data_IF_307986699714
#
_entry.id   IF_307986699714
#
_cell.length_a   1.000
_cell.length_b   1.000
_cell.length_c   1.000
_cell.angle_alpha   90.00
_cell.angle_beta   90.00
_cell.angle_gamma   90.00
#
_symmetry.space_group_name_H-M   'P 1'
#
loop_
_entity.id
_entity.type
_entity.pdbx_description
1 polymer ?
#
# COMPACT_ATOMS: atom_id res chain seq x y z
N UNK A 1 7.61 -27.39 26.92
CA UNK A 1 6.83 -28.16 26.18
C UNK A 1 6.71 -27.45 24.51
N UNK A 2 6.75 -28.72 23.87
CA UNK A 2 6.60 -28.24 22.52
C UNK A 2 5.58 -27.82 21.99
N UNK A 3 5.14 -26.71 21.52
CA UNK A 3 4.66 -25.69 20.78
C UNK A 3 3.80 -26.19 19.86
N UNK A 4 2.87 -26.76 19.40
CA UNK A 4 2.20 -27.10 18.83
C UNK A 4 1.33 -26.46 18.08
N UNK A 5 0.91 -25.89 17.07
CA UNK A 5 -0.04 -24.88 16.77
C UNK A 5 -1.50 -25.45 17.14
N UNK A 6 -1.85 -26.73 16.91
CA UNK A 6 -2.79 -27.31 17.97
C UNK A 6 -2.84 -26.67 19.09
N UNK A 7 -1.86 -27.11 19.90
CA UNK A 7 -1.91 -26.59 21.53
C UNK A 7 -1.98 -24.98 21.55
N UNK A 8 -1.91 -24.07 20.68
CA UNK A 8 -1.46 -22.89 20.46
C UNK A 8 -3.50 -22.20 20.13
N UNK A 9 -3.72 -22.93 19.33
CA UNK A 9 -5.31 -23.17 19.23
C UNK A 9 -6.18 -22.92 20.35
N UNK A 10 -6.05 -24.43 20.74
CA UNK A 10 -6.56 -24.71 22.47
C UNK A 10 -6.17 -23.64 23.35
N UNK A 11 -5.27 -23.16 23.60
CA UNK A 11 -4.96 -22.13 24.70
C UNK A 11 -5.35 -20.88 24.39
N UNK A 12 -5.79 -20.70 23.31
CA UNK A 12 -6.92 -19.44 22.70
C UNK A 12 -8.65 -20.03 22.79
N UNK A 13 -8.91 -21.05 23.64
CA UNK A 13 -9.89 -21.81 23.62
C UNK A 13 -10.81 -22.18 22.20
N UNK A 14 -10.12 -22.06 20.67
CA UNK A 14 -10.12 -22.31 19.32
C UNK A 14 -10.07 -24.00 18.72
N UNK A 15 -11.12 -24.06 17.84
CA UNK A 15 -10.33 -25.30 16.98
C UNK A 15 -8.87 -24.85 16.24
N UNK A 16 -7.97 -26.06 16.26
CA UNK A 16 -7.28 -25.93 15.00
C UNK A 16 -7.51 -25.43 13.36
N UNK A 17 -7.18 -24.53 12.65
CA UNK A 17 -7.58 -23.88 11.80
C UNK A 17 -8.82 -22.82 11.90
N UNK A 18 -8.77 -22.12 12.53
CA UNK A 18 -9.98 -20.96 12.98
C UNK A 18 -9.65 -20.24 12.67
N UNK A 19 -10.23 -19.11 11.82
CA UNK A 19 -10.27 -18.15 10.91
C UNK A 19 -9.31 -16.86 11.88
N UNK A 20 -9.16 -15.88 10.84
CA UNK A 20 -7.90 -15.04 11.77
C UNK A 20 -8.95 -13.76 12.75
N UNK A 21 -10.44 -14.06 12.04
CA UNK A 21 -11.09 -12.81 12.81
C UNK A 21 -11.63 -13.35 14.59
N UNK A 22 -11.73 -14.87 14.51
CA UNK A 22 -11.98 -15.45 15.49
C UNK A 22 -10.89 -15.70 16.48
N UNK A 23 -9.74 -15.97 15.89
CA UNK A 23 -8.11 -15.98 16.17
C UNK A 23 -7.83 -14.45 17.36
N UNK A 24 -8.20 -13.38 16.68
CA UNK A 24 -8.18 -11.71 17.16
C UNK A 24 -9.34 -11.55 18.02
N UNK A 25 -10.37 -12.02 18.11
CA UNK A 25 -11.20 -11.91 18.98
C UNK A 25 -11.04 -12.03 20.29
N UNK A 26 -10.99 -13.67 19.90
CA UNK A 26 -10.69 -14.23 21.36
C UNK A 26 -9.12 -13.98 21.97
N UNK A 27 -8.30 -13.74 21.07
CA UNK A 27 -6.73 -12.41 21.62
C UNK A 27 -7.15 -11.91 22.54
N UNK A 28 -7.94 -10.90 21.84
CA UNK A 28 -8.48 -9.52 22.79
C UNK A 28 -8.94 -9.64 23.41
N UNK A 29 -9.82 -10.73 23.90
CA UNK A 29 -10.81 -10.94 24.83
C UNK A 29 -10.07 -11.67 26.13
N UNK A 30 -9.42 -12.44 25.93
CA UNK A 30 -8.23 -13.20 26.60
C UNK A 30 -7.37 -12.19 27.29
N UNK A 31 -6.73 -11.14 26.48
CA UNK A 31 -5.60 -10.10 27.08
C UNK A 31 -6.32 -9.18 27.65
N UNK A 32 -7.61 -8.99 27.68
CA UNK A 32 -8.39 -8.02 28.39
C UNK A 32 -8.77 -8.43 29.98
N UNK A 33 -8.53 -10.07 29.75
CA UNK A 33 -9.16 -10.45 31.13
C UNK A 33 -7.42 -10.78 31.86
N UNK A 34 -6.54 -11.27 31.35
CA UNK A 34 -5.15 -11.79 31.95
C UNK A 34 -4.27 -10.39 31.74
N UNK A 35 -4.43 -9.20 31.50
CA UNK A 35 -2.88 -8.48 31.22
C UNK A 35 -2.66 -7.96 32.59
N UNK A 36 -2.06 -8.38 33.34
CA UNK A 36 -1.03 -7.95 34.16
C UNK A 36 -1.31 -6.28 34.92
N UNK A 37 -1.53 -5.57 33.93
CA UNK A 37 -2.10 -3.95 34.30
C UNK A 37 -3.68 -3.86 34.64
N UNK A 38 -4.52 -5.31 34.70
CA UNK A 38 -5.83 -5.18 35.16
C UNK A 38 -5.90 -5.84 36.73
N UNK A 39 -6.66 -5.37 37.52
CA UNK A 39 -6.43 -6.19 39.07
C UNK A 39 -6.89 -7.50 38.84
N UNK A 40 -6.21 -8.30 39.56
CA UNK A 40 -6.85 -10.07 39.52
C UNK A 40 -5.71 -10.59 38.00
N UNK A 41 -5.47 -10.03 37.03
CA UNK A 41 -4.43 -9.91 36.08
C UNK A 41 -3.29 -11.01 36.36
N UNK A 42 -3.25 -12.35 34.90
CA UNK A 42 -1.47 -12.74 35.27
C UNK A 42 -0.82 -12.95 34.53
N UNK A 43 0.36 -12.18 34.25
CA UNK A 43 1.31 -11.83 33.64
C UNK A 43 1.77 -12.75 32.91
N UNK A 44 1.86 -14.30 33.86
CA UNK A 44 2.86 -15.61 32.99
C UNK A 44 1.36 -16.02 31.95
N UNK A 45 -0.22 -16.02 32.49
CA UNK A 45 -0.91 -16.21 31.62
C UNK A 45 -1.16 -15.60 30.33
N UNK A 46 -0.84 -14.29 30.41
CA UNK A 46 -0.76 -13.20 29.43
C UNK A 46 0.37 -13.25 28.27
N UNK A 47 1.29 -13.65 28.99
CA UNK A 47 2.66 -14.06 28.65
C UNK A 47 2.61 -15.65 27.55
N UNK A 48 2.12 -16.43 28.27
CA UNK A 48 0.91 -17.79 27.10
C UNK A 48 0.36 -17.69 26.10
N UNK A 49 -0.67 -16.41 26.71
CA UNK A 49 -1.62 -16.45 25.12
C UNK A 49 -0.84 -15.75 24.14
N UNK A 50 0.02 -14.62 24.64
CA UNK A 50 1.24 -13.82 23.17
C UNK A 50 1.68 -14.71 22.95
N UNK A 51 2.31 -16.06 23.23
CA UNK A 51 3.48 -16.91 22.61
C UNK A 51 2.43 -17.88 21.70
N UNK A 52 1.21 -17.92 22.38
CA UNK A 52 0.01 -18.63 20.94
C UNK A 52 -0.37 -18.08 20.42
N UNK A 53 -0.16 -17.11 20.08
CA UNK A 53 -1.24 -15.83 19.48
C UNK A 53 -0.14 -15.75 18.28
N UNK A 54 1.15 -15.31 18.91
CA UNK A 54 2.46 -15.29 17.68
C UNK A 54 2.47 -16.53 16.56
N UNK A 55 2.67 -17.58 17.22
CA UNK A 55 2.48 -18.81 16.34
C UNK A 55 1.41 -18.61 15.88
N UNK A 56 0.59 -18.58 15.63
CA UNK A 56 -0.62 -18.88 14.85
C UNK A 56 -0.54 -18.35 13.72
N UNK A 57 0.07 -16.54 14.37
CA UNK A 57 -0.21 -15.74 13.27
C UNK A 57 1.27 -15.85 12.20
N UNK A 58 2.29 -16.84 12.66
CA UNK A 58 3.54 -16.74 11.85
C UNK A 58 3.06 -18.29 10.80
N UNK A 59 2.22 -18.89 11.12
CA UNK A 59 1.90 -19.74 10.53
C UNK A 59 1.39 -19.45 9.27
N UNK A 60 1.38 -19.19 8.35
CA UNK A 60 0.20 -18.87 6.73
C UNK A 60 -1.15 -19.91 7.33
N UNK A 61 -1.63 -18.84 6.75
CA UNK A 61 -3.49 -19.76 7.17
C UNK A 61 -3.87 -20.66 6.25
N UNK A 62 -3.72 -21.98 6.01
CA UNK A 62 -4.51 -22.32 5.14
C UNK A 62 -5.39 -21.58 4.87
N UNK A 63 -5.46 -21.49 3.28
CA UNK A 63 -7.06 -20.79 2.67
C UNK A 63 -8.14 -21.38 3.22
N UNK A 64 -9.08 -20.74 3.81
CA UNK A 64 -10.10 -21.33 3.70
C UNK A 64 -11.08 -22.10 2.71
N UNK A 65 -11.19 -23.22 2.54
CA UNK A 65 -11.91 -23.48 1.51
C UNK A 65 -12.95 -22.82 0.98
N UNK A 66 -12.63 -22.39 -0.23
CA UNK A 66 -13.22 -21.29 -0.93
C UNK A 66 -14.13 -20.51 -0.78
N UNK A 67 -14.89 -19.94 0.03
CA UNK A 67 -16.37 -19.58 0.28
C UNK A 67 -16.00 -18.81 -1.72
N UNK A 68 -17.51 -19.69 -2.15
CA UNK A 68 -17.51 -18.47 -3.54
C UNK A 68 -18.47 -17.48 -3.44
N UNK A 69 -17.52 -16.18 -2.99
CA UNK A 69 -18.17 -14.93 -2.85
C UNK A 69 -18.65 -15.00 -3.96
N UNK A 70 -19.91 -14.60 -4.25
CA UNK A 70 -20.27 -14.17 -5.34
C UNK A 70 -19.96 -12.43 -5.61
N UNK A 71 -19.12 -12.72 -6.62
CA UNK A 71 -18.49 -11.66 -7.51
C UNK A 71 -19.77 -10.89 -7.88
N UNK A 72 -20.10 -9.90 -7.04
CA UNK A 72 -20.89 -8.80 -7.13
C UNK A 72 -19.80 -7.95 -8.35
N UNK A 73 -19.70 -8.99 -9.82
CA UNK A 73 -19.10 -8.33 -10.88
C UNK A 73 -20.01 -6.32 -11.21
N UNK A 74 -19.25 -5.25 -10.74
CA UNK A 74 -19.90 -4.36 -11.03
C UNK A 74 -20.56 -4.24 -12.74
N UNK A 75 -21.57 -4.36 -12.87
CA UNK A 75 -22.37 -4.70 -13.81
C UNK A 75 -22.02 -3.52 -14.86
N UNK A 76 -20.95 -3.54 -15.88
CA UNK A 76 -20.84 -2.46 -16.32
C UNK A 76 -21.98 -2.79 -17.23
N UNK A 77 -22.43 -1.41 -17.05
CA UNK A 77 -23.84 -1.04 -18.22
C UNK A 77 -23.39 -1.35 -19.31
N UNK A 78 -24.12 -2.41 -19.82
CA UNK A 78 -24.24 -2.66 -21.44
C UNK A 78 -24.81 -1.61 -22.34
N UNK A 79 -24.37 -0.57 -22.99
CA UNK A 79 -24.91 -0.59 -24.16
C UNK A 79 -25.48 -1.17 -24.80
N UNK A 80 -26.99 -1.90 -24.60
CA UNK A 80 -27.47 -2.44 -25.62
C UNK A 80 -28.05 -1.33 -26.36
N UNK A 81 -27.63 -1.47 -27.89
CA UNK A 81 -27.97 -0.68 -28.71
C UNK A 81 -26.94 -0.54 -30.27
N UNK A 82 -26.91 -1.94 -30.70
CA UNK A 82 -26.08 -2.32 -31.84
C UNK A 82 -25.63 -3.48 -32.17
N UNK A 83 -26.30 -4.31 -32.95
CA UNK A 83 -26.18 -6.00 -33.07
C UNK A 83 -24.64 -6.23 -33.45
N UNK A 84 -24.38 -7.26 -33.20
CA UNK A 84 -23.40 -8.00 -32.68
C UNK A 84 -22.98 -8.29 -34.77
N UNK A 85 -23.66 -8.12 -35.39
CA UNK A 85 -23.69 -8.69 -37.01
C UNK A 85 -22.91 -7.32 -37.74
N UNK A 86 -23.33 -6.02 -37.65
CA UNK A 86 -22.57 -5.03 -37.96
C UNK A 86 -21.69 -5.04 -37.77
N UNK A 87 -20.87 -4.93 -36.20
CA UNK A 87 -18.87 -4.84 -36.03
C UNK A 87 -18.84 -5.86 -36.93
N UNK A 88 -19.13 -6.99 -37.05
CA UNK A 88 -18.17 -7.74 -37.83
C UNK A 88 -18.25 -7.81 -39.58
N UNK A 89 -19.17 -7.48 -39.89
CA UNK A 89 -19.41 -6.70 -41.33
C UNK A 89 -18.74 -5.87 -41.41
N UNK A 90 -18.40 -4.72 -40.51
CA UNK A 90 -17.63 -3.20 -41.18
C UNK A 90 -15.91 -4.28 -40.96
N UNK A 91 -15.64 -5.05 -40.19
CA UNK A 91 -14.21 -5.15 -39.97
C UNK A 91 -13.91 -6.68 -41.13
N UNK A 92 -14.69 -7.19 -41.79
CA UNK A 92 -14.79 -7.77 -42.85
C UNK A 92 -14.75 -7.06 -44.35
N UNK A 93 -15.40 -5.95 -44.49
CA UNK A 93 -15.34 -4.84 -45.14
C UNK A 93 -13.97 -4.36 -45.26
N UNK A 94 -13.39 -3.75 -44.07
CA UNK A 94 -11.93 -3.16 -43.93
C UNK A 94 -11.34 -4.21 -44.36
N UNK A 95 -11.25 -5.61 -44.31
CA UNK A 95 -10.47 -6.56 -44.53
C UNK A 95 -10.51 -6.56 -46.33
N UNK A 96 -11.40 -6.70 -46.67
CA UNK A 96 -11.46 -7.11 -48.39
C UNK A 96 -10.91 -5.78 -48.53
N UNK A 97 -10.90 -4.52 -48.67
CA UNK A 97 -10.97 -3.50 -49.00
C UNK A 97 -9.21 -3.47 -48.99
N UNK A 98 -8.73 -3.86 -47.65
CA UNK A 98 -7.07 -3.58 -47.92
C UNK A 98 -6.45 -4.30 -48.56
N UNK A 99 -7.11 -5.90 -48.86
CA UNK A 99 -6.10 -6.52 -49.51
C UNK A 99 -6.11 -6.05 -51.35
N UNK A 100 -6.91 -5.36 -51.75
CA UNK A 100 -7.37 -4.43 -52.87
C UNK A 100 -6.42 -3.68 -52.68
N UNK A 101 -6.10 -2.83 -52.47
CA UNK A 101 -4.72 -1.67 -52.58
C UNK A 101 -3.43 -2.15 -52.25
N UNK A 102 -3.28 -3.26 -51.45
CA UNK A 102 -1.71 -3.74 -51.26
C UNK A 102 -1.50 -4.74 -52.41
N UNK A 103 -0.70 -4.03 -53.37
CA UNK A 103 0.17 -5.13 -54.73
C UNK A 103 0.90 -5.65 -53.44
N UNK A 104 1.04 -6.93 -54.22
CA UNK A 104 2.23 -7.85 -54.33
C UNK A 104 3.61 -7.53 -53.66
N UNK A 105 3.33 -7.16 -52.49
CA UNK A 105 5.46 -7.24 -51.97
C UNK A 105 5.41 -8.31 -50.87
N UNK A 106 6.44 -9.29 -51.22
CA UNK A 106 6.59 -10.48 -50.52
C UNK A 106 6.88 -9.78 -49.13
N UNK A 107 6.19 -9.84 -48.15
CA UNK A 107 6.80 -9.89 -46.91
C UNK A 107 7.12 -11.12 -46.11
N UNK A 108 8.74 -11.08 -46.36
CA UNK A 108 9.52 -12.22 -46.00
C UNK A 108 9.84 -12.32 -44.50
N UNK A 109 9.30 -13.39 -43.80
CA UNK A 109 8.89 -13.41 -42.72
C UNK A 109 10.53 -14.07 -42.08
N UNK A 110 11.71 -13.92 -43.09
CA UNK A 110 13.06 -14.80 -42.82
C UNK A 110 13.61 -13.77 -41.89
N UNK A 111 13.37 -12.85 -41.52
CA UNK A 111 14.58 -12.09 -40.60
C UNK A 111 14.17 -12.03 -39.39
N UNK A 112 13.28 -12.59 -39.23
CA UNK A 112 12.82 -12.57 -37.04
C UNK A 112 13.65 -14.16 -36.58
N UNK A 113 14.31 -14.51 -37.41
CA UNK A 113 15.29 -15.85 -37.06
C UNK A 113 16.58 -16.23 -36.54
N UNK A 114 17.25 -15.19 -37.05
CA UNK A 114 18.62 -15.00 -36.76
C UNK A 114 19.60 -13.76 -36.19
N UNK A 115 19.36 -13.95 -34.80
CA UNK A 115 20.57 -12.74 -34.00
C UNK A 115 20.44 -13.31 -32.08
N UNK A 116 20.13 -14.83 -32.43
CA UNK A 116 20.83 -15.27 -30.67
C UNK A 116 21.77 -15.62 -31.05
N UNK A 117 23.03 -15.18 -31.26
CA UNK A 117 24.35 -15.52 -30.66
C UNK A 117 24.29 -15.77 -29.47
N UNK A 118 24.41 -16.65 -28.88
CA UNK A 118 25.19 -17.29 -27.02
C UNK A 118 26.56 -16.77 -26.89
N UNK A 119 26.53 -15.69 -26.69
CA UNK A 119 27.58 -14.92 -26.31
C UNK A 119 27.35 -15.09 -24.76
N UNK A 120 28.75 -16.14 -24.72
CA UNK A 120 28.59 -16.40 -23.10
C UNK A 120 28.90 -15.43 -22.25
N UNK A 121 28.37 -15.39 -21.34
CA UNK A 121 28.31 -14.15 -20.29
C UNK A 121 29.53 -14.05 -19.59
N UNK A 122 30.11 -12.61 -20.51
CA UNK A 122 30.83 -12.52 -19.57
C UNK A 122 30.18 -11.22 -18.82
N UNK A 123 30.12 -12.05 -17.24
CA UNK A 123 29.84 -11.37 -16.04
C UNK A 123 31.13 -10.34 -16.34
N UNK A 124 30.89 -9.43 -16.98
CA UNK A 124 31.61 -7.77 -16.50
C UNK A 124 30.40 -7.27 -14.93
N UNK A 125 30.97 -8.06 -14.36
CA UNK A 125 30.49 -7.02 -13.03
C UNK A 125 30.23 -5.98 -13.13
N UNK A 126 29.34 -5.54 -13.85
CA UNK A 126 29.16 -3.64 -13.81
C UNK A 126 29.04 -3.42 -12.59
N UNK A 127 30.27 -2.93 -12.27
CA UNK A 127 30.00 -2.02 -10.80
C UNK A 127 28.72 -1.46 -10.48
N UNK A 128 27.81 -2.11 -10.12
CA UNK A 128 26.57 -1.58 -9.35
C UNK A 128 26.92 -0.33 -8.18
N UNK A 129 26.78 0.38 -8.80
CA UNK A 129 27.35 1.81 -7.82
C UNK A 129 26.12 1.69 -6.98
N UNK A 130 26.18 1.52 -5.79
CA UNK A 130 25.38 0.83 -4.59
C UNK A 130 24.36 2.09 -4.77
N UNK A 131 23.21 1.60 -5.07
CA UNK A 131 22.02 1.55 -5.06
C UNK A 131 22.01 2.85 -3.66
N UNK A 132 21.71 4.12 -3.90
CA UNK A 132 21.30 4.94 -2.91
C UNK A 132 19.81 4.29 -1.74
N UNK A 133 20.70 3.81 -0.83
CA UNK A 133 19.86 2.97 -0.06
C UNK A 133 19.06 3.41 0.80
N UNK A 134 18.38 3.33 1.43
CA UNK A 134 17.36 3.40 2.58
C UNK A 134 18.26 3.91 4.13
N UNK A 135 19.74 3.63 3.84
CA UNK A 135 20.88 3.67 5.00
C UNK A 135 21.20 5.06 5.09
N UNK A 136 20.62 6.08 4.09
CA UNK A 136 21.40 7.26 4.39
C UNK A 136 20.36 8.27 4.76
N UNK A 137 20.97 9.42 5.40
CA UNK A 137 20.06 10.56 6.56
C UNK A 137 18.74 10.99 5.67
N UNK A 138 17.93 11.05 6.30
CA UNK A 138 17.01 11.87 6.23
C UNK A 138 16.84 13.29 5.16
N UNK A 139 16.11 13.29 4.07
CA UNK A 139 16.24 14.24 3.62
C UNK A 139 15.40 15.55 3.76
N UNK A 140 15.69 16.16 5.26
CA UNK A 140 15.12 16.88 6.11
C UNK A 140 14.35 18.36 5.55
N UNK A 141 15.53 18.64 4.42
CA UNK A 141 15.56 20.00 3.67
C UNK A 141 13.88 19.57 3.09
N UNK A 142 14.09 18.91 1.92
CA UNK A 142 13.19 18.40 0.98
C UNK A 142 11.64 17.70 1.77
N UNK A 143 11.91 17.41 2.48
CA UNK A 143 11.16 16.69 3.76
C UNK A 143 10.08 18.41 4.07
N UNK A 144 10.60 18.87 4.61
CA UNK A 144 10.41 20.60 4.74
C UNK A 144 9.65 21.46 3.70
N UNK A 145 10.42 21.46 2.60
CA UNK A 145 9.46 22.04 1.26
C UNK A 145 8.18 21.12 0.65
N UNK A 146 8.35 20.05 0.91
CA UNK A 146 7.27 19.02 0.49
C UNK A 146 5.83 19.20 2.22
N UNK A 147 5.96 18.91 3.11
CA UNK A 147 5.16 19.88 4.17
C UNK A 147 4.79 21.42 3.94
N UNK A 148 5.64 22.19 3.42
CA UNK A 148 5.18 23.44 2.82
C UNK A 148 4.63 23.55 2.00
N UNK A 149 4.68 22.81 0.55
CA UNK A 149 3.33 22.53 -0.51
C UNK A 149 2.26 21.83 0.09
N UNK A 150 2.19 20.67 0.76
CA UNK A 150 1.16 20.36 0.97
C UNK A 150 0.07 21.29 2.03
N UNK A 151 0.63 22.20 2.94
CA UNK A 151 -0.49 23.56 3.53
C UNK A 151 -0.42 24.27 2.76
N UNK A 152 0.54 24.58 1.38
CA UNK A 152 0.02 25.81 0.65
C UNK A 152 -1.38 24.60 -0.29
N UNK A 153 -1.16 23.88 -0.49
CA UNK A 153 -2.32 23.00 -1.18
C UNK A 153 -3.67 22.47 -0.53
N UNK A 154 -3.47 22.56 0.16
CA UNK A 154 -4.69 22.04 1.18
C UNK A 154 -5.39 23.66 2.13
N UNK A 155 -4.60 24.39 1.78
CA UNK A 155 -5.03 26.12 2.38
C UNK A 155 -5.82 26.54 1.44
N UNK A 156 -5.62 26.37 -0.19
CA UNK A 156 -5.97 26.63 -1.15
C UNK A 156 -7.55 25.70 -1.75
N UNK A 157 -7.65 24.83 -0.71
CA UNK A 157 -8.92 23.99 -0.82
C UNK A 157 -9.01 22.93 -2.46
N UNK A 158 -7.80 22.96 -3.06
CA UNK A 158 -7.98 21.73 -4.42
C UNK A 158 -7.90 20.69 -3.95
N UNK A 159 -8.82 19.98 -3.66
CA UNK A 159 -8.37 18.48 -3.72
C UNK A 159 -7.88 17.69 -4.99
N UNK A 160 -8.15 18.20 -6.13
CA UNK A 160 -7.49 17.71 -7.76
C UNK A 160 -6.35 18.21 -7.62
N UNK A 161 -5.49 19.58 -7.07
CA UNK A 161 -4.29 19.66 -7.44
C UNK A 161 -3.21 18.70 -6.35
N UNK A 162 -3.69 18.44 -4.88
CA UNK A 162 -3.17 17.90 -4.12
C UNK A 162 -3.15 16.49 -4.59
N UNK A 163 -3.81 15.95 -5.30
CA UNK A 163 -4.11 14.11 -6.14
C UNK A 163 -2.97 14.50 -7.42
N UNK A 164 -3.01 15.58 -8.06
CA UNK A 164 -2.47 15.23 -8.56
C UNK A 164 -1.16 15.70 -9.05
N UNK A 165 -0.01 16.38 -7.99
CA UNK A 165 0.87 16.87 -7.30
C UNK A 165 1.36 14.94 -6.95
N UNK A 166 0.70 14.13 -5.81
CA UNK A 166 0.76 12.92 -5.39
C UNK A 166 1.39 12.04 -6.29
N UNK A 167 0.33 12.02 -7.74
CA UNK A 167 0.70 11.13 -8.72
C UNK A 167 1.64 11.34 -9.78
N UNK A 168 2.14 12.88 -9.67
CA UNK A 168 3.62 13.47 -9.96
C UNK A 168 4.49 13.05 -9.56
N UNK A 169 4.53 13.29 -8.24
CA UNK A 169 6.07 12.77 -7.59
C UNK A 169 5.76 10.75 -7.28
N UNK A 170 4.74 10.35 -7.43
CA UNK A 170 4.78 9.07 -7.60
C UNK A 170 5.86 8.26 -8.96
N UNK A 171 5.17 8.92 -10.01
CA UNK A 171 5.34 9.15 -11.30
C UNK A 171 7.17 9.11 -11.55
N UNK A 172 7.39 10.34 -11.04
CA UNK A 172 8.96 10.93 -11.30
C UNK A 172 9.75 9.52 -10.07
N UNK A 173 9.05 9.40 -9.10
CA UNK A 173 9.74 8.43 -8.27
C UNK A 173 9.62 6.96 -8.85
N UNK A 174 8.90 6.78 -9.70
CA UNK A 174 9.13 5.45 -10.83
C UNK A 174 10.37 5.45 -11.46
N UNK A 175 10.58 6.66 -12.20
CA UNK A 175 11.32 6.90 -13.14
C UNK A 175 12.76 6.76 -12.68
N UNK A 176 12.62 7.34 -11.14
CA UNK A 176 14.49 7.90 -11.10
C UNK A 176 14.07 7.38 -9.17
N UNK A 177 14.24 6.12 -9.15
CA UNK A 177 14.23 5.82 -7.73
C UNK A 177 14.86 6.27 -6.71
N UNK A 178 15.02 7.51 -5.54
CA UNK A 178 16.13 7.15 -4.96
C UNK A 178 15.42 7.98 -3.85
N UNK A 179 16.18 7.82 -2.50
CA UNK A 179 15.67 7.76 -1.09
C UNK A 179 15.26 9.27 -1.03
N UNK A 180 15.69 9.99 -1.59
CA UNK A 180 15.76 11.77 -1.39
C UNK A 180 13.95 12.01 -1.98
N UNK A 181 13.77 11.61 -3.16
CA UNK A 181 12.46 11.57 -3.62
C UNK A 181 11.73 10.57 -2.60
N UNK A 182 11.81 9.73 -2.42
CA UNK A 182 11.23 8.82 -1.51
C UNK A 182 10.66 9.88 0.03
N UNK A 183 11.66 10.28 0.27
CA UNK A 183 11.17 11.54 1.25
C UNK A 183 10.33 12.46 1.13
N UNK A 184 10.85 12.75 -0.10
CA UNK A 184 10.09 13.99 -0.50
C UNK A 184 8.10 13.64 -0.75
N UNK A 185 7.99 12.86 -1.45
CA UNK A 185 6.60 11.90 -1.98
C UNK A 185 6.30 12.08 -0.68
N UNK A 186 6.90 10.92 0.61
CA UNK A 186 6.05 10.15 1.33
C UNK A 186 6.32 11.59 2.47
N UNK A 187 6.96 12.40 2.70
CA UNK A 187 6.42 13.93 3.51
C UNK A 187 5.23 14.15 2.83
N UNK A 188 5.14 14.30 1.43
CA UNK A 188 4.20 15.19 1.03
C UNK A 188 2.48 14.51 1.46
N UNK A 189 2.30 13.36 1.12
CA UNK A 189 1.36 12.53 1.04
C UNK A 189 0.87 12.29 2.84
N UNK A 190 1.86 12.41 3.89
CA UNK A 190 1.83 12.46 5.27
C UNK A 190 0.91 13.63 5.49
N UNK A 191 2.06 14.36 5.46
CA UNK A 191 1.23 15.87 5.44
C UNK A 191 0.05 16.62 5.21
N UNK A 192 -0.17 15.80 3.93
CA UNK A 192 -1.84 15.92 3.40
C UNK A 192 -2.98 14.91 4.25
N UNK A 193 -2.60 13.79 4.80
CA UNK A 193 -3.30 13.02 5.27
C UNK A 193 -3.67 13.51 6.66
N UNK A 194 -2.34 13.85 7.71
CA UNK A 194 -2.73 14.52 8.86
C UNK A 194 -3.53 15.88 8.41
N UNK A 195 -3.36 16.78 7.57
CA UNK A 195 -4.41 18.31 7.35
C UNK A 195 -5.66 17.57 7.39
N UNK A 196 -6.27 16.46 6.58
CA UNK A 196 -7.51 16.11 6.00
C UNK A 196 -8.12 15.26 7.38
N UNK A 197 -7.19 15.22 8.22
CA UNK A 197 -7.71 14.11 9.27
C UNK A 197 -8.69 15.01 10.08
N UNK A 198 -10.09 14.32 9.99
CA UNK A 198 -11.24 15.06 11.15
C UNK A 198 -11.97 16.25 9.67
N UNK A 199 -11.75 15.97 8.49
CA UNK A 199 -12.73 16.58 7.99
C UNK A 199 -13.54 15.96 7.26
N UNK A 200 -15.09 15.83 6.93
CA UNK A 200 -16.05 14.61 6.36
C UNK A 200 -15.57 14.41 4.93
N UNK A 201 -15.92 13.09 5.20
CA UNK A 201 -15.54 12.02 4.03
C UNK A 201 -13.86 11.58 3.71
N UNK A 202 -12.98 11.93 4.93
CA UNK A 202 -11.27 11.64 4.61
C UNK A 202 -11.31 10.34 4.42
N UNK A 203 -12.00 9.70 5.06
CA UNK A 203 -12.09 8.19 5.24
C UNK A 203 -12.41 6.85 3.83
N UNK A 204 -12.71 7.97 3.03
CA UNK A 204 -12.81 7.22 1.65
C UNK A 204 -12.07 7.98 0.45
N UNK A 205 -11.11 8.98 1.15
CA UNK A 205 -10.21 9.89 0.17
C UNK A 205 -9.48 9.59 -0.26
N UNK A 206 -8.39 9.57 -0.94
CA UNK A 206 -7.10 8.90 -1.59
C UNK A 206 -6.13 9.13 -0.41
N UNK A 207 -6.31 10.74 0.45
CA UNK A 207 -5.11 10.44 1.39
C UNK A 207 -5.79 10.22 3.15
N UNK A 208 -6.96 9.10 2.84
CA UNK A 208 -6.95 8.32 4.25
C UNK A 208 -5.48 7.70 4.77
N UNK A 209 -5.31 7.37 6.19
CA UNK A 209 -4.11 7.29 5.90
C UNK A 209 -3.72 5.38 6.54
N UNK A 210 -4.52 4.95 5.74
CA UNK A 210 -4.50 3.06 5.47
C UNK A 210 -4.16 3.62 3.45
N UNK A 211 -4.40 4.38 2.98
CA UNK A 211 -3.81 4.57 1.54
C UNK A 211 -2.92 4.85 1.04
N UNK A 212 -2.47 5.91 2.02
CA UNK A 212 -0.92 6.73 1.93
C UNK A 212 -0.24 5.71 2.86
N UNK A 213 -0.17 5.13 3.84
CA UNK A 213 0.61 3.67 4.22
C UNK A 213 0.83 3.04 3.44
N UNK A 214 -0.31 2.34 2.60
CA UNK A 214 -0.23 1.60 1.38
C UNK A 214 0.85 1.82 -0.21
N UNK A 215 0.47 2.88 0.06
CA UNK A 215 1.03 3.53 -0.77
C UNK A 215 2.75 4.12 -1.07
N UNK A 216 3.03 4.16 0.66
CA UNK A 216 3.92 4.33 0.79
C UNK A 216 5.06 3.65 0.80
N UNK A 217 4.62 2.26 1.17
CA UNK A 217 5.21 1.18 1.58
C UNK A 217 5.33 0.43 0.16
N UNK A 218 4.65 0.31 -0.68
CA UNK A 218 5.18 0.53 -2.32
C UNK A 218 5.67 0.95 -3.08
N UNK A 219 6.12 2.35 -2.62
CA UNK A 219 7.04 3.14 -2.89
C UNK A 219 8.53 2.76 -2.56
N UNK A 220 8.35 2.66 -1.33
CA UNK A 220 9.49 2.17 -0.60
C UNK A 220 10.61 0.75 -1.01
N UNK A 221 9.26 0.20 -1.34
CA UNK A 221 9.79 -1.61 -2.09
C UNK A 221 10.51 -1.14 -3.33
N UNK A 222 10.68 0.17 -4.14
CA UNK A 222 11.74 0.66 -5.05
C UNK A 222 12.70 0.75 -4.78
N UNK A 223 13.15 1.43 -3.96
CA UNK A 223 14.46 1.48 -2.90
C UNK A 223 15.12 -0.09 -2.41
N UNK A 224 14.47 -0.64 -1.81
CA UNK A 224 14.71 -1.80 -0.85
C UNK A 224 13.61 -2.80 -0.67
N UNK A 225 14.45 -4.06 -0.89
CA UNK A 225 13.97 -5.10 -0.33
C UNK A 225 13.22 -5.67 0.81
N UNK A 226 14.32 -4.97 2.03
CA UNK A 226 14.36 -5.03 3.42
C UNK A 226 12.92 -4.30 4.41
N UNK A 227 11.83 -4.69 4.38
CA UNK A 227 10.79 -4.61 4.29
C UNK A 227 11.03 -3.70 6.52
N UNK A 228 12.08 -3.70 6.69
CA UNK A 228 12.24 -3.34 8.35
C UNK A 228 12.96 -2.09 8.12
N UNK A 229 13.74 -1.55 7.01
CA UNK A 229 14.55 -0.98 6.56
C UNK A 229 13.51 0.35 6.08
N UNK A 230 12.12 -0.14 5.28
CA UNK A 230 11.44 0.48 4.99
C UNK A 230 10.78 0.99 6.17
N UNK A 231 9.90 0.29 6.69
CA UNK A 231 9.52 1.10 7.82
C UNK A 231 9.94 1.84 8.79
N UNK A 232 11.08 1.78 8.78
CA UNK A 232 11.68 2.39 10.05
C UNK A 232 12.26 4.18 9.40
N UNK A 233 12.41 3.92 7.71
CA UNK A 233 12.70 5.53 7.03
C UNK A 233 10.76 5.76 7.17
N UNK A 234 10.14 5.46 7.23
CA UNK A 234 8.84 5.75 6.97
C UNK A 234 8.27 6.26 8.60
N UNK A 235 8.97 5.43 9.29
CA UNK A 235 8.46 5.73 10.75
C UNK A 235 9.51 7.69 11.28
N UNK A 236 10.65 7.52 10.76
CA UNK A 236 11.26 8.27 10.97
C UNK A 236 11.12 9.70 9.97
N UNK A 237 10.63 9.19 8.94
CA UNK A 237 9.73 10.31 7.80
C UNK A 237 8.36 11.05 8.74
N UNK A 238 7.42 10.03 9.49
CA UNK A 238 6.63 10.55 9.99
C UNK A 238 6.52 11.04 10.99
N UNK A 239 7.71 11.18 12.28
CA UNK A 239 7.77 12.38 12.85
C UNK A 239 8.59 13.26 13.02
N UNK A 240 9.59 12.92 11.90
CA UNK A 240 9.51 14.94 11.33
C UNK A 240 8.49 15.48 10.71
N UNK A 241 7.67 15.14 9.94
CA UNK A 241 6.32 15.79 9.60
C UNK A 241 5.47 16.28 10.68
N UNK A 242 4.89 15.40 11.75
CA UNK A 242 4.10 15.69 12.74
C UNK A 242 5.10 16.63 13.28
N UNK A 243 6.30 17.26 13.67
CA UNK A 243 6.99 18.16 14.30
C UNK A 243 7.06 19.30 13.80
N UNK A 244 7.05 18.92 12.11
CA UNK A 244 6.70 20.79 11.41
C UNK A 244 5.80 21.20 11.51
N UNK A 245 4.93 19.80 11.26
CA UNK A 245 2.84 20.51 11.72
C UNK A 245 2.59 20.82 13.03
N UNK A 246 3.21 20.45 14.05
CA UNK A 246 2.81 20.67 15.58
C UNK A 246 2.22 21.74 15.48
N UNK A 247 3.18 22.98 15.39
CA UNK A 247 3.18 24.61 15.67
C UNK A 247 1.64 24.86 14.61
N UNK A 248 1.01 24.63 13.61
CA UNK A 248 0.42 25.02 13.01
C UNK A 248 -1.43 24.21 13.19
N UNK A 249 -1.05 23.15 14.04
CA UNK A 249 -2.73 22.55 14.39
C UNK A 249 -3.08 23.58 15.55
N UNK A 250 -4.41 24.28 15.18
CA UNK A 250 -4.87 25.06 16.61
C UNK A 250 -5.30 23.80 17.12
N UNK A 251 -5.19 24.00 18.79
CA UNK A 251 -5.51 23.25 19.65
C UNK A 251 -7.78 23.24 19.87
N UNK A 252 -7.61 21.93 19.64
CA UNK A 252 -9.08 21.63 20.08
C UNK A 252 -9.82 22.50 20.69
N UNK A 253 -11.31 22.66 19.95
CA UNK A 253 -12.05 24.06 20.94
C UNK A 253 -12.11 23.27 22.76
N UNK A 254 -11.27 23.82 23.46
CA UNK A 254 -11.95 23.12 24.98
C UNK A 254 -13.04 23.55 25.35
N UNK A 255 -13.60 22.27 24.73
CA UNK A 255 -15.08 21.35 25.81
C UNK A 255 -15.16 22.56 26.67
N UNK A 256 -15.75 23.47 27.34
CA UNK A 256 -15.95 24.08 28.06
C UNK A 256 -17.09 23.01 29.00
N UNK A 257 -16.67 22.13 29.99
CA UNK A 257 -17.22 21.39 30.64
C UNK A 257 -18.15 22.49 31.66
N UNK A 258 -19.14 22.57 30.95
CA UNK A 258 -20.82 23.45 31.54
C UNK A 258 -20.71 22.92 33.05
N UNK A 259 -20.41 23.04 34.08
CA UNK A 259 -21.11 22.24 35.35
C UNK A 259 -22.18 22.65 35.49
N UNK A 260 -23.01 21.63 34.80
CA UNK A 260 -24.49 21.76 35.25
C UNK A 260 -24.62 21.76 36.74
N UNK A 261 -25.19 22.57 37.40
CA UNK A 261 -25.46 23.06 38.94
C UNK A 261 -26.91 22.44 39.14
#
# INVERSE_FOLDING_TARGET
MNGSLEAAYAMLGLRPGANRDAVEREYRRLIKEYHPDHAGGDGERAAEINRAYALIRKTPAHPPPVATYPQHSLQRRKLTGLSPFLGLALLIAAVLVGWNVAGNDEVSWTALGASFDGSAANETFINAQPRPGLDEPLATRLIDLAVADAIRLHEAAEPRSMAANSAECLRALRADPSATRFDSCAAFDEAISILETGRAGFQRGPFNAASVSARQVAAGRLLSTDTFAVDSRLQQMRSRVQMTLFPRIPDPPRTEHRKEV
#
